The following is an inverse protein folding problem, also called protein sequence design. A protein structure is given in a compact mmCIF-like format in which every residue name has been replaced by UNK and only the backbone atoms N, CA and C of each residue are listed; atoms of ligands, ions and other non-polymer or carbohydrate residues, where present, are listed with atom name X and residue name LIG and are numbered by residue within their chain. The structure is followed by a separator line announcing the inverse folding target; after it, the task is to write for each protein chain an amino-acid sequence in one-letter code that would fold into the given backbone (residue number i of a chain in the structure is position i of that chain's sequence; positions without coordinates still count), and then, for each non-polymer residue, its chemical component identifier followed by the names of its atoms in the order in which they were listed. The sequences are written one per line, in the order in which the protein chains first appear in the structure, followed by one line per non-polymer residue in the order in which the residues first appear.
data_IF_091131006019
#
_entry.id   IF_091131006019
#
_cell.length_a   1.000
_cell.length_b   1.000
_cell.length_c   1.000
_cell.angle_alpha   90.00
_cell.angle_beta   90.00
_cell.angle_gamma   90.00
#
_symmetry.space_group_name_H-M   'P 1'
#
loop_
_entity.id
_entity.type
_entity.pdbx_description
1 polymer ?
#
# COMPACT_ATOMS: atom_id res chain seq x y z
N UNK A 1 -16.97 -18.09 -1.21
CA UNK A 1 -18.02 -17.44 -1.30
C UNK A 1 -17.77 -15.76 -1.65
N UNK A 2 -18.18 -15.16 -2.90
CA UNK A 2 -17.96 -14.09 -3.10
C UNK A 2 -17.82 -12.70 -1.99
N UNK A 3 -16.83 -11.77 -1.52
CA UNK A 3 -16.77 -11.10 -1.13
C UNK A 3 -16.88 -9.89 -1.44
N UNK A 4 -17.66 -8.94 -0.70
CA UNK A 4 -17.79 -7.66 -0.98
C UNK A 4 -16.79 -7.10 -1.12
N UNK A 5 -16.47 -6.24 -2.56
CA UNK A 5 -15.11 -5.25 -2.67
C UNK A 5 -14.59 -4.33 -2.10
N UNK A 6 -15.52 -3.73 -1.52
CA UNK A 6 -15.34 -3.15 0.16
C UNK A 6 -14.40 -3.76 1.10
N UNK A 7 -14.24 -4.74 1.11
CA UNK A 7 -13.86 -5.79 2.32
C UNK A 7 -12.85 -5.40 2.66
N UNK A 8 -12.07 -5.05 3.75
CA UNK A 8 -10.67 -4.78 4.45
C UNK A 8 -10.06 -6.29 4.60
N UNK A 9 -9.57 -6.79 4.01
CA UNK A 9 -8.96 -7.92 4.31
C UNK A 9 -7.32 -8.05 5.05
N UNK A 10 -6.95 -9.61 4.99
CA UNK A 10 -5.51 -9.54 5.71
C UNK A 10 -4.39 -9.12 4.85
N UNK A 11 -5.01 -9.62 3.47
CA UNK A 11 -4.15 -9.33 2.47
C UNK A 11 -3.86 -7.77 1.72
N UNK A 12 -2.36 -7.08 2.05
CA UNK A 12 -1.84 -6.35 2.24
C UNK A 12 -1.48 -6.12 0.48
N UNK A 13 -1.44 -5.26 -0.34
CA UNK A 13 -1.26 -4.75 -1.60
C UNK A 13 0.11 -3.66 -1.23
N UNK A 14 1.31 -4.02 -1.83
CA UNK A 14 2.36 -2.81 -1.89
C UNK A 14 3.03 -2.80 -3.18
N UNK A 15 3.17 -1.95 -3.55
CA UNK A 15 3.48 -1.61 -4.67
C UNK A 15 5.30 -0.71 -4.45
N UNK A 16 5.92 -1.67 -4.51
CA UNK A 16 7.19 -1.07 -4.07
C UNK A 16 7.94 0.18 -5.07
N UNK A 17 7.78 -0.14 -6.29
CA UNK A 17 7.67 1.42 -7.21
C UNK A 17 7.45 2.70 -6.69
N UNK A 18 6.52 2.66 -6.17
CA UNK A 18 5.98 3.90 -5.37
C UNK A 18 6.47 4.09 -4.03
N UNK A 19 6.92 3.21 -3.10
CA UNK A 19 7.22 3.54 -1.99
C UNK A 19 8.48 4.35 -2.00
N UNK A 20 8.96 5.38 -0.74
CA UNK A 20 9.87 6.19 -1.14
C UNK A 20 10.38 5.64 0.53
N UNK A 21 9.89 4.82 1.16
CA UNK A 21 10.11 4.35 2.50
C UNK A 21 10.40 5.63 3.31
N UNK A 22 9.37 6.57 3.28
CA UNK A 22 8.77 7.69 4.14
C UNK A 22 8.50 6.98 5.87
N UNK A 23 8.13 5.81 5.92
CA UNK A 23 7.01 5.21 7.06
C UNK A 23 6.13 5.85 7.73
N UNK A 24 5.38 6.90 6.88
CA UNK A 24 4.37 7.60 7.01
C UNK A 24 2.81 6.73 7.62
N UNK A 25 3.01 5.16 6.77
CA UNK A 25 1.99 4.13 7.42
C UNK A 25 2.55 3.29 8.67
N UNK A 26 4.15 3.51 8.72
CA UNK A 26 4.45 2.81 10.17
C UNK A 26 4.08 4.12 11.38
N UNK A 27 3.95 5.11 11.02
CA UNK A 27 3.81 6.49 12.06
C UNK A 27 2.42 6.61 12.18
N UNK A 28 1.52 6.16 11.51
CA UNK A 28 0.40 6.54 11.65
C UNK A 28 -0.30 5.80 12.04
N UNK A 29 0.33 4.32 12.06
CA UNK A 29 -0.76 3.16 12.69
C UNK A 29 -0.75 2.89 14.57
N UNK A 30 -2.09 3.46 14.98
CA UNK A 30 -2.13 3.68 15.93
C UNK A 30 -1.65 2.64 17.12
N UNK A 31 -1.57 1.31 16.73
CA UNK A 31 -1.19 -0.07 17.13
C UNK A 31 0.30 -0.07 17.12
N UNK A 32 1.19 0.69 16.02
CA UNK A 32 2.39 0.82 16.42
C UNK A 32 3.18 -0.50 15.78
N UNK A 33 2.08 -1.76 15.01
CA UNK A 33 2.34 -2.69 14.54
C UNK A 33 3.22 -3.12 13.05
N UNK A 34 3.78 -1.74 12.40
CA UNK A 34 4.19 -1.37 11.37
C UNK A 34 5.88 -1.53 11.28
N UNK A 35 6.53 -2.54 11.40
CA UNK A 35 8.29 -2.51 11.51
C UNK A 35 8.83 -1.77 9.90
N UNK A 36 9.76 -0.51 10.21
CA UNK A 36 9.97 -0.21 8.57
C UNK A 36 11.70 0.24 9.07
N UNK A 37 12.42 -0.54 8.42
CA UNK A 37 14.30 0.30 8.47
C UNK A 37 14.49 0.77 6.81
N UNK A 38 14.94 1.49 6.75
CA UNK A 38 15.34 2.15 5.37
C UNK A 38 16.83 2.43 5.93
N UNK A 39 17.38 2.57 4.26
CA UNK A 39 18.63 3.12 4.10
C UNK A 39 18.88 3.81 3.04
N UNK A 40 19.92 5.19 3.09
CA UNK A 40 20.18 5.49 1.91
C UNK A 40 20.27 4.82 0.43
N UNK A 41 19.18 5.09 -0.33
CA UNK A 41 19.89 4.55 -1.71
C UNK A 41 20.50 5.01 -3.26
N UNK A 42 20.76 6.20 -2.80
CA UNK A 42 21.72 7.13 -3.79
C UNK A 42 21.04 7.39 -4.84
N UNK A 43 19.56 6.78 -4.77
CA UNK A 43 18.72 7.52 -6.07
C UNK A 43 18.15 8.90 -5.54
N UNK A 44 18.67 10.09 -6.17
CA UNK A 44 17.80 11.22 -6.24
C UNK A 44 16.75 11.43 -6.76
N UNK A 45 15.34 12.08 -6.03
CA UNK A 45 13.96 12.29 -6.77
C UNK A 45 13.94 13.86 -6.52
N UNK A 46 13.36 14.24 -7.05
CA UNK A 46 12.60 15.59 -6.84
C UNK A 46 12.66 16.02 -5.71
N UNK A 47 11.84 15.41 -4.99
CA UNK A 47 11.53 15.50 -3.40
C UNK A 47 12.42 15.42 -2.40
N UNK A 48 14.01 14.97 -2.92
CA UNK A 48 15.05 14.41 -2.16
C UNK A 48 15.56 13.33 -2.39
N UNK A 49 16.37 12.82 -1.40
CA UNK A 49 17.01 10.86 -1.46
C UNK A 49 15.71 9.91 -1.27
N UNK A 50 15.67 9.33 -2.06
CA UNK A 50 14.78 7.65 -2.47
C UNK A 50 15.67 7.02 -0.88
N UNK A 51 14.62 6.26 -0.11
CA UNK A 51 15.33 5.61 0.75
C UNK A 51 14.91 4.14 0.04
N UNK A 52 15.69 3.23 0.60
CA UNK A 52 15.73 1.93 -0.07
C UNK A 52 14.90 0.88 1.34
N UNK A 53 13.81 0.45 0.91
CA UNK A 53 13.62 -0.22 2.53
C UNK A 53 14.38 -1.58 2.65
N UNK A 54 14.53 -2.05 3.91
CA UNK A 54 15.43 -3.10 4.11
C UNK A 54 14.27 -3.75 4.97
N UNK A 55 13.68 -3.55 5.99
CA UNK A 55 12.45 -3.98 6.45
C UNK A 55 11.01 -3.49 6.36
N UNK A 56 9.92 -3.84 6.17
CA UNK A 56 9.15 -4.17 5.85
C UNK A 56 7.85 -4.93 6.49
N UNK A 57 7.78 -4.99 7.78
CA UNK A 57 6.84 -6.06 8.03
C UNK A 57 5.43 -4.91 9.22
N UNK A 58 4.50 -6.20 8.79
CA UNK A 58 3.63 -5.70 9.38
C UNK A 58 2.74 -6.92 10.35
N UNK A 59 2.74 -6.86 11.93
CA UNK A 59 2.03 -7.86 12.63
C UNK A 59 0.46 -7.86 12.56
N UNK A 60 -0.20 -8.94 11.48
CA UNK A 60 -1.88 -9.12 11.85
C UNK A 60 -1.88 -9.55 12.66
N UNK A 61 -1.48 -10.04 13.92
CA UNK A 61 -1.67 -10.62 15.41
C UNK A 61 -2.34 -9.72 15.51
N UNK A 62 -2.10 -8.21 15.34
CA UNK A 62 -2.43 -7.26 16.77
C UNK A 62 -3.02 -6.06 15.09
N UNK A 63 -3.17 -6.02 14.08
CA UNK A 63 -3.80 -5.46 12.98
C UNK A 63 -5.22 -5.11 13.52
N UNK A 64 -5.75 -4.03 13.32
CA UNK A 64 -7.29 -3.70 13.65
C UNK A 64 -7.99 -3.65 12.68
N UNK A 65 -7.35 -3.73 11.18
CA UNK A 65 -7.62 -3.29 9.78
C UNK A 65 -8.50 -1.85 9.75
N UNK A 66 -7.85 -0.62 10.12
CA UNK A 66 -8.46 0.13 9.98
C UNK A 66 -8.77 0.90 8.86
N UNK A 67 -7.10 0.37 8.25
CA UNK A 67 -6.92 1.21 7.36
C UNK A 67 -6.25 2.80 6.89
N UNK A 68 -5.88 3.55 8.55
CA UNK A 68 -5.28 5.03 8.85
C UNK A 68 -4.09 4.56 7.46
N UNK A 69 -2.89 3.08 7.91
CA UNK A 69 -1.58 3.37 7.05
C UNK A 69 -1.64 3.16 5.49
N UNK A 70 -2.98 3.25 5.11
CA UNK A 70 -3.21 3.35 3.80
C UNK A 70 -3.90 4.72 3.19
N UNK A 71 -4.21 5.21 4.10
CA UNK A 71 -4.90 6.37 3.65
C UNK A 71 -3.66 7.41 4.11
N UNK A 72 -2.74 7.14 4.72
CA UNK A 72 -1.58 8.25 5.57
C UNK A 72 -0.41 7.72 4.36
N UNK A 73 -0.42 6.72 3.30
CA UNK A 73 0.71 6.66 2.41
C UNK A 73 0.10 7.90 1.11
N UNK A 74 1.21 8.64 1.15
CA UNK A 74 0.87 10.07 0.34
C UNK A 74 1.27 9.56 -1.46
N UNK A 75 1.86 8.28 -1.89
CA UNK A 75 2.04 8.03 -3.22
C UNK A 75 1.42 6.57 -3.54
N UNK A 76 0.45 6.37 -3.13
CA UNK A 76 -0.99 5.50 -3.13
C UNK A 76 0.18 3.84 -3.20
N UNK A 77 1.13 4.06 -2.83
CA UNK A 77 1.66 2.57 -2.48
C UNK A 77 1.39 1.00 -1.79
N UNK A 78 0.44 1.58 -0.68
CA UNK A 78 0.20 0.77 -0.06
C UNK A 78 -1.25 0.15 0.01
N UNK A 79 -2.30 -0.95 -0.04
CA UNK A 79 -3.47 -1.10 0.05
C UNK A 79 -3.94 -2.20 0.60
N UNK A 80 -5.02 -2.14 0.86
CA UNK A 80 -5.87 -3.43 2.08
C UNK A 80 -5.93 -4.60 0.80
N UNK A 81 -5.58 -5.72 1.10
CA UNK A 81 -6.36 -6.45 -0.12
C UNK A 81 -7.87 -6.65 0.64
N UNK A 82 -8.20 -8.17 0.03
CA UNK A 82 -9.67 -8.88 0.03
C UNK A 82 -9.46 -9.80 0.83
N UNK A 83 -8.30 -10.56 1.16
CA UNK A 83 -8.52 -11.75 1.74
C UNK A 83 -8.34 -11.95 3.26
N UNK A 84 -8.58 -13.04 3.88
CA UNK A 84 -9.19 -13.61 4.77
C UNK A 84 -8.87 -14.75 5.48
N UNK A 85 -8.27 -15.49 4.30
CA UNK A 85 -7.78 -16.60 5.19
C UNK A 85 -6.40 -16.82 5.56
N UNK A 86 -6.09 -16.35 6.60
CA UNK A 86 -4.49 -16.13 6.94
C UNK A 86 -4.71 -16.92 7.99
N UNK A 87 -5.34 -17.46 8.56
CA UNK A 87 -5.24 -18.88 9.86
C UNK A 87 -3.37 -19.44 9.78
N UNK A 88 -3.07 -18.93 10.65
CA UNK A 88 -1.85 -19.87 10.62
C UNK A 88 -1.76 -20.64 12.36
N UNK A 89 -0.30 -21.49 12.17
CA UNK A 89 -0.19 -22.21 13.21
C UNK A 89 0.39 -21.40 14.53
N UNK A 90 1.21 -20.66 14.43
CA UNK A 90 1.77 -19.64 14.84
C UNK A 90 1.64 -18.25 14.82
N UNK A 91 1.51 -17.94 16.08
CA UNK A 91 1.68 -16.16 16.12
C UNK A 91 2.85 -15.23 15.04
N UNK A 92 3.88 -16.25 15.12
CA UNK A 92 5.27 -15.53 14.35
C UNK A 92 4.98 -15.47 12.57
N UNK A 93 3.98 -16.15 12.46
CA UNK A 93 3.63 -16.61 10.54
C UNK A 93 2.73 -15.46 10.15
N UNK A 94 2.04 -14.96 11.37
CA UNK A 94 1.20 -13.68 11.33
C UNK A 94 1.56 -12.53 10.85
N UNK A 95 3.17 -12.26 10.85
CA UNK A 95 3.73 -11.11 10.20
C UNK A 95 4.20 -11.27 9.39
N UNK A 96 3.49 -10.58 8.75
CA UNK A 96 3.69 -9.68 6.68
C UNK A 96 5.33 -9.51 6.54
N UNK A 97 5.96 -9.69 5.74
CA UNK A 97 7.57 -9.21 5.42
C UNK A 97 7.65 -8.45 4.06
N UNK A 98 8.41 -8.42 4.11
CA UNK A 98 8.93 -7.67 2.84
C UNK A 98 8.83 -8.77 1.63
N UNK A 99 8.99 -9.74 1.60
CA UNK A 99 9.20 -10.80 0.48
C UNK A 99 8.04 -11.04 0.14
N UNK A 100 6.57 -11.19 1.74
CA UNK A 100 5.68 -11.71 1.13
C UNK A 100 4.78 -10.59 0.61
N UNK A 101 5.23 -9.30 0.89
CA UNK A 101 4.47 -8.16 0.55
C UNK A 101 4.59 -8.10 -1.44
N UNK A 102 5.98 -7.99 -1.40
CA UNK A 102 6.85 -9.05 -2.57
C UNK A 102 5.59 -9.61 -4.09
N UNK A 103 5.31 -10.45 -3.24
CA UNK A 103 4.75 -11.59 -3.61
C UNK A 103 3.49 -11.60 -3.77
N UNK A 104 2.83 -10.56 -2.47
CA UNK A 104 1.28 -10.90 -2.68
C UNK A 104 0.70 -10.40 -3.89
N UNK A 105 -0.67 -10.66 -4.28
CA UNK A 105 -1.47 -10.53 -5.19
C UNK A 105 -1.91 -8.84 -5.58
N UNK A 106 -1.64 -8.67 -6.34
CA UNK A 106 -1.92 -7.07 -6.61
C UNK A 106 -3.75 -7.01 -7.01
N UNK A 107 -4.50 -7.42 -5.63
CA UNK A 107 -5.67 -7.16 -5.97
C UNK A 107 -6.05 -6.29 -4.57
N UNK A 108 -6.41 -4.66 -4.46
CA UNK A 108 -6.83 -3.92 -3.95
C UNK A 108 -8.31 -3.78 -3.46
N UNK A 109 -8.73 -4.02 -1.95
CA UNK A 109 -9.85 -3.75 -2.06
C UNK A 109 -10.29 -2.20 -2.09
N UNK A 110 -11.50 -2.47 -2.44
CA UNK A 110 -12.23 -0.83 -3.24
C UNK A 110 -12.43 -0.08 -2.06
N UNK A 111 -12.53 0.03 -0.60
CA UNK A 111 -13.25 0.65 0.36
C UNK A 111 -12.50 2.33 0.32
N UNK A 112 -10.89 2.10 -0.10
CA UNK A 112 -10.86 3.43 -0.23
C UNK A 112 -10.97 3.96 -1.71
N UNK A 113 -11.66 3.17 -2.57
CA UNK A 113 -11.24 4.09 -4.16
C UNK A 113 -13.07 3.17 -4.63
N UNK A 114 -14.28 3.78 -4.14
CA UNK A 114 -15.16 3.82 -4.27
C UNK A 114 -15.63 4.01 -6.18
N UNK A 115 -14.77 4.83 -6.63
CA UNK A 115 -14.81 4.77 -8.12
C UNK A 115 -14.41 3.51 -8.62
N UNK A 116 -13.55 2.63 -8.51
CA UNK A 116 -13.62 1.26 -9.11
C UNK A 116 -14.46 0.70 -8.31
N UNK A 117 -15.10 0.31 -7.92
CA UNK A 117 -17.04 0.27 -7.35
C UNK A 117 -17.85 0.10 -8.64
N UNK A 118 -17.89 1.54 -8.55
CA UNK A 118 -18.79 2.15 -9.90
C UNK A 118 -18.37 1.25 -11.17
N UNK A 119 -17.08 1.36 -11.37
CA UNK A 119 -16.57 0.76 -12.77
C UNK A 119 -17.06 -0.79 -12.18
N UNK A 120 -17.66 -1.09 -11.75
CA UNK A 120 -17.60 -2.89 -11.66
C UNK A 120 -16.49 -3.26 -11.50
N UNK A 121 -15.42 -3.25 -11.14
CA UNK A 121 -13.79 -4.12 -10.28
C UNK A 121 -14.30 -4.92 -9.41
N UNK A 122 -14.08 -5.66 -9.14
CA UNK A 122 -14.05 -7.10 -8.82
C UNK A 122 -12.34 -7.34 -7.91
N UNK A 123 -11.74 -6.94 -6.87
CA UNK A 123 -10.36 -7.85 -6.93
C UNK A 123 -10.36 -8.90 -6.80
N UNK A 124 -11.19 -10.02 -6.25
CA UNK A 124 -11.06 -11.24 -6.68
C UNK A 124 -10.92 -12.18 -7.96
N UNK A 125 -11.77 -11.52 -8.84
CA UNK A 125 -12.20 -12.02 -10.23
C UNK A 125 -11.26 -11.12 -11.52
N UNK A 126 -11.01 -10.00 -11.08
CA UNK A 126 -10.50 -9.08 -12.30
C UNK A 126 -9.25 -9.44 -11.89
N UNK A 127 -8.00 -8.64 -13.36
CA UNK A 127 -6.73 -8.17 -13.53
C UNK A 127 -6.64 -7.66 -12.42
N UNK A 128 -5.21 -7.80 -11.63
CA UNK A 128 -4.41 -6.51 -10.78
C UNK A 128 -4.29 -5.62 -12.15
N UNK A 129 -4.54 -4.10 -10.83
CA UNK A 129 -4.81 -3.22 -11.49
C UNK A 129 -3.69 -2.64 -11.48
N UNK A 130 -3.13 -1.97 -12.75
CA UNK A 130 -1.89 -0.89 -12.86
C UNK A 130 -2.04 0.66 -11.70
N UNK A 131 -0.57 1.01 -11.18
CA UNK A 131 -1.20 2.13 -10.27
C UNK A 131 -1.85 3.33 -10.53
N UNK A 132 -2.01 3.81 -11.87
CA UNK A 132 -2.66 4.73 -12.47
C UNK A 132 -4.51 4.51 -12.03
N UNK A 133 -4.73 3.55 -12.00
CA UNK A 133 -6.01 2.57 -12.00
C UNK A 133 -6.73 2.92 -10.62
N UNK A 134 -5.68 2.66 -9.83
CA UNK A 134 -6.05 2.49 -8.37
C UNK A 134 -5.47 3.99 -7.52
N UNK A 135 -4.62 5.12 -7.89
CA UNK A 135 -4.20 6.10 -7.58
C UNK A 135 -5.61 6.72 -6.87
N UNK A 136 -5.42 7.85 -6.31
CA UNK A 136 -5.99 8.95 -5.48
C UNK A 136 -6.58 10.00 -6.69
N UNK A 137 -5.53 9.95 -7.71
CA UNK A 137 -5.87 11.05 -8.45
C UNK A 137 -5.76 10.89 -10.34
N UNK A 138 -6.11 11.16 -10.69
CA UNK A 138 -6.14 10.44 -12.40
C UNK A 138 -4.37 10.54 -12.71
N UNK A 139 -3.90 9.49 -13.45
CA UNK A 139 -2.32 9.67 -13.49
C UNK A 139 -1.97 10.81 -13.86
N UNK A 140 -0.97 10.96 -12.90
CA UNK A 140 -0.13 12.42 -12.64
C UNK A 140 0.32 12.40 -14.08
N UNK A 141 0.21 13.71 -14.45
CA UNK A 141 0.63 14.40 -15.50
C UNK A 141 2.49 14.69 -14.66
N UNK A 142 3.04 13.95 -15.34
CA UNK A 142 4.94 14.32 -14.70
C UNK A 142 4.94 15.28 -15.23
N UNK A 143 4.79 16.06 -16.14
CA UNK A 143 4.73 17.10 -16.71
C UNK A 143 4.44 18.74 -15.51
N UNK A 144 2.74 18.04 -15.54
CA UNK A 144 2.00 19.16 -14.71
C UNK A 144 2.57 19.26 -12.87
N UNK A 145 3.02 18.28 -12.60
CA UNK A 145 3.87 17.89 -11.33
C UNK A 145 5.33 18.29 -11.59
N UNK A 146 5.93 18.36 -12.48
CA UNK A 146 6.99 18.59 -12.27
C UNK A 146 6.97 20.06 -12.35
N UNK A 147 6.24 20.54 -13.02
CA UNK A 147 6.08 22.32 -13.13
C UNK A 147 5.85 22.82 -11.52
N UNK A 148 5.00 21.92 -10.83
CA UNK A 148 4.46 21.95 -9.85
C UNK A 148 5.40 22.31 -8.87
N UNK A 149 6.60 21.20 -9.02
CA UNK A 149 7.40 21.71 -7.70
C UNK A 149 8.75 22.65 -7.97
N UNK A 150 8.78 23.02 -9.13
CA UNK A 150 9.95 24.22 -9.44
C UNK A 150 9.11 25.80 -9.23
N UNK A 151 8.06 25.75 -8.98
CA UNK A 151 7.12 26.83 -8.78
C UNK A 151 7.23 27.30 -7.22
N UNK A 152 7.36 26.37 -6.31
CA UNK A 152 7.31 26.50 -4.79
C UNK A 152 8.72 26.49 -4.43
N UNK A 153 9.46 26.59 -4.50
CA UNK A 153 11.20 26.79 -4.90
C UNK A 153 11.69 28.08 -5.18
#
# INVERSE_FOLDING_TARGET
MPQHPRFRGEDFVWYEERCTGCASCAKFCPLGIIRIVTRPSGVMTKEGEKNALEVFDIDLARCMFCGLCVEACPYDALHMGSGFERARYTRKDLVINIDELRRAPKRPSTWFRPQLEAKGYNPHTDRPLEWHEVGRHEAPDLEAMQARWVEVR
#
